data_IF_908239713086
#
_entry.id   IF_908239713086
#
_cell.length_a   1.000
_cell.length_b   1.000
_cell.length_c   1.000
_cell.angle_alpha   90.00
_cell.angle_beta   90.00
_cell.angle_gamma   90.00
#
_symmetry.space_group_name_H-M   'P 1'
#
loop_
_entity.id
_entity.type
_entity.pdbx_description
1 polymer ?
#
# COMPACT_ATOMS: atom_id res chain seq x y z
N UNK A 1 -16.88 9.55 18.10
CA UNK A 1 -16.95 11.57 18.21
C UNK A 1 -16.45 11.68 17.71
N UNK A 2 -16.39 12.56 16.14
CA UNK A 2 -15.13 13.42 14.91
C UNK A 2 -14.86 14.43 16.19
N UNK A 3 -13.51 14.86 16.35
CA UNK A 3 -12.68 15.89 16.80
C UNK A 3 -13.40 17.17 15.86
N UNK A 4 -13.92 18.02 16.11
CA UNK A 4 -13.57 19.14 15.24
C UNK A 4 -12.24 19.90 15.10
N UNK A 5 -11.25 19.38 14.11
CA UNK A 5 -10.30 20.23 13.66
C UNK A 5 -10.28 21.31 13.52
N UNK A 6 -10.22 22.66 14.42
CA UNK A 6 -10.21 24.03 14.34
C UNK A 6 -8.82 24.04 14.39
N UNK A 7 -8.27 24.41 13.28
CA UNK A 7 -7.11 24.98 12.87
C UNK A 7 -6.52 26.51 13.55
N UNK A 8 -6.06 26.34 14.21
CA UNK A 8 -4.98 27.42 14.92
C UNK A 8 -5.36 28.93 14.13
N UNK A 9 -5.62 30.05 14.38
CA UNK A 9 -5.68 31.21 13.30
C UNK A 9 -4.71 32.26 14.35
N UNK A 10 -4.00 31.81 14.33
CA UNK A 10 -2.66 32.69 14.80
C UNK A 10 -1.13 32.31 14.40
N UNK A 11 -0.81 32.86 13.38
CA UNK A 11 0.78 33.03 12.79
C UNK A 11 1.38 31.18 12.40
N UNK A 12 0.95 30.36 12.87
CA UNK A 12 1.18 29.00 12.51
C UNK A 12 0.84 28.34 11.10
N UNK A 13 1.37 28.53 10.24
CA UNK A 13 1.06 27.86 8.97
C UNK A 13 1.15 26.28 9.14
N UNK A 14 -0.35 25.72 9.66
CA UNK A 14 -0.36 24.33 9.53
C UNK A 14 0.20 23.47 8.51
N UNK A 15 0.94 22.68 8.24
CA UNK A 15 1.14 21.91 7.35
C UNK A 15 0.18 20.07 7.94
N UNK A 16 -0.61 19.76 6.67
CA UNK A 16 -1.00 18.45 6.84
C UNK A 16 -0.68 17.65 5.92
N UNK A 17 -0.19 16.22 5.83
CA UNK A 17 -0.16 15.48 4.90
C UNK A 17 -0.70 14.40 5.17
N UNK A 18 -1.23 13.90 4.26
CA UNK A 18 -2.82 12.70 4.02
C UNK A 18 -2.39 11.48 3.81
N UNK A 19 -0.84 10.52 4.52
CA UNK A 19 -0.06 9.51 4.56
C UNK A 19 -0.47 8.17 5.02
N UNK A 20 -1.87 8.21 5.33
CA UNK A 20 -2.41 7.04 5.96
C UNK A 20 -2.66 5.97 6.01
N UNK A 21 -2.18 5.60 4.30
CA UNK A 21 -1.94 4.39 3.55
C UNK A 21 -3.51 3.99 2.95
N UNK A 22 -4.14 2.81 2.93
CA UNK A 22 -5.84 2.56 2.86
C UNK A 22 -6.91 3.78 3.26
N UNK A 23 -6.70 3.97 4.77
CA UNK A 23 -7.47 4.86 5.44
C UNK A 23 -7.12 5.99 4.71
N UNK A 24 -6.47 6.73 4.11
CA UNK A 24 -6.39 7.92 3.63
C UNK A 24 -8.14 8.17 2.98
N UNK A 25 -8.31 7.13 2.18
CA UNK A 25 -9.83 6.87 1.44
C UNK A 25 -11.09 7.95 2.40
N UNK A 26 -11.89 7.75 3.46
CA UNK A 26 -12.38 8.34 3.81
C UNK A 26 -12.24 10.08 4.19
N UNK A 27 -10.73 9.49 4.79
CA UNK A 27 -10.06 11.26 5.04
C UNK A 27 -10.08 12.16 3.63
N UNK A 28 -9.65 11.90 2.72
CA UNK A 28 -9.77 12.38 1.32
C UNK A 28 -11.71 13.14 1.32
N UNK A 29 -12.25 11.82 1.13
CA UNK A 29 -13.66 11.82 0.97
C UNK A 29 -14.24 12.78 1.65
N UNK A 30 -14.15 12.65 3.09
CA UNK A 30 -13.94 13.88 3.99
C UNK A 30 -14.13 15.74 3.66
N UNK A 31 -12.54 15.51 2.95
CA UNK A 31 -11.79 16.70 2.73
C UNK A 31 -12.46 17.63 1.57
N UNK A 32 -13.21 16.59 0.64
CA UNK A 32 -14.04 17.01 -0.36
C UNK A 32 -15.35 17.11 -0.37
N UNK A 33 -15.99 16.75 0.62
CA UNK A 33 -17.03 17.09 1.36
C UNK A 33 -17.13 18.71 1.85
N UNK A 34 -15.75 18.65 2.88
CA UNK A 34 -15.65 20.04 3.11
C UNK A 34 -15.34 21.28 2.55
N UNK A 35 -14.91 21.04 0.98
CA UNK A 35 -14.58 21.72 -0.05
C UNK A 35 -15.63 22.12 -0.39
N UNK A 36 -16.66 22.26 -0.05
CA UNK A 36 -18.19 23.21 -0.70
C UNK A 36 -17.68 23.48 -1.95
N UNK A 37 -17.11 22.40 -3.21
CA UNK A 37 -17.14 22.28 -4.76
C UNK A 37 -17.12 20.99 -4.96
N UNK A 38 -17.47 20.33 -6.34
CA UNK A 38 -17.78 19.24 -6.75
C UNK A 38 -16.59 19.28 -7.36
N UNK A 39 -15.43 18.33 -6.21
CA UNK A 39 -13.97 18.26 -6.75
C UNK A 39 -14.20 16.55 -6.76
N UNK A 40 -13.51 15.75 -7.87
CA UNK A 40 -13.94 13.98 -7.45
C UNK A 40 -12.04 13.96 -7.55
N UNK A 41 -11.64 13.86 -6.38
CA UNK A 41 -10.42 13.04 -6.34
C UNK A 41 -10.43 11.32 -6.58
N UNK A 42 -9.63 10.64 -7.39
CA UNK A 42 -9.68 9.02 -7.41
C UNK A 42 -9.80 8.56 -5.66
N UNK A 43 -10.58 7.79 -5.69
CA UNK A 43 -10.94 6.79 -4.40
C UNK A 43 -10.08 5.97 -3.82
N UNK A 44 -9.31 6.53 -2.66
CA UNK A 44 -8.40 5.15 -2.18
C UNK A 44 -9.04 3.94 -1.71
N UNK A 45 -9.21 2.76 -1.59
CA UNK A 45 -9.39 1.72 -0.78
C UNK A 45 -8.14 1.00 -0.08
N UNK A 46 -8.60 0.12 0.36
CA UNK A 46 -7.55 -1.32 0.57
C UNK A 46 -7.75 -2.23 0.07
N UNK A 47 -6.90 -3.29 -0.25
CA UNK A 47 -6.28 -4.37 -0.91
C UNK A 47 -6.27 -5.13 0.27
N UNK A 48 -6.21 -6.17 0.67
CA UNK A 48 -6.16 -7.33 1.76
C UNK A 48 -4.86 -8.03 0.62
N UNK A 49 -3.56 -7.71 1.82
CA UNK A 49 -2.61 -9.35 1.02
C UNK A 49 -2.40 -9.94 2.01
N UNK A 50 -2.10 -11.27 1.85
CA UNK A 50 -1.82 -12.44 3.27
C UNK A 50 -0.20 -12.33 2.85
N UNK A 51 0.20 -13.19 4.32
CA UNK A 51 1.20 -13.58 3.97
C UNK A 51 2.18 -14.41 5.35
N UNK A 52 2.79 -15.17 5.05
CA UNK A 52 3.82 -16.40 5.77
C UNK A 52 5.26 -15.84 6.68
N UNK A 53 5.68 -16.22 7.56
CA UNK A 53 7.06 -15.51 7.93
C UNK A 53 7.53 -17.24 8.34
N UNK A 54 8.04 -17.77 7.62
CA UNK A 54 8.58 -19.07 7.75
C UNK A 54 10.09 -19.15 8.37
N UNK A 55 10.42 -20.30 9.20
CA UNK A 55 11.51 -20.94 9.55
C UNK A 55 12.11 -21.83 9.23
N UNK A 56 12.93 -22.20 8.30
CA UNK A 56 13.42 -24.04 7.64
C UNK A 56 14.38 -23.78 8.37
N UNK A 57 14.66 -25.11 8.29
CA UNK A 57 15.61 -25.90 9.25
C UNK A 57 17.36 -25.87 8.59
N UNK A 58 17.28 -25.41 7.77
CA UNK A 58 18.12 -25.40 6.84
C UNK A 58 18.83 -23.90 6.45
N UNK A 59 19.67 -23.58 6.12
CA UNK A 59 19.83 -21.93 5.41
C UNK A 59 19.33 -21.46 4.39
N UNK A 60 18.98 -20.70 4.53
CA UNK A 60 18.54 -19.99 2.73
C UNK A 60 19.20 -19.22 1.90
N UNK A 61 19.77 -19.46 0.79
CA UNK A 61 19.96 -18.29 0.37
C UNK A 61 19.39 -17.00 0.23
N UNK A 62 20.58 -15.71 0.46
CA UNK A 62 19.70 -14.30 0.20
C UNK A 62 19.06 -14.21 -1.22
N UNK A 63 18.83 -15.03 -2.12
CA UNK A 63 17.56 -14.23 -3.23
C UNK A 63 16.85 -14.33 -2.84
N UNK A 64 16.46 -13.26 -3.26
CA UNK A 64 14.49 -12.86 -3.42
C UNK A 64 13.99 -13.54 -5.05
N UNK A 65 12.94 -14.45 -4.28
CA UNK A 65 12.79 -14.90 -5.84
C UNK A 65 10.80 -14.56 -5.92
N UNK A 66 11.08 -14.18 -7.00
CA UNK A 66 9.21 -13.78 -7.79
C UNK A 66 9.02 -14.96 -8.88
N UNK A 67 8.20 -15.41 -8.65
CA UNK A 67 7.93 -16.34 -9.43
C UNK A 67 5.99 -16.20 -10.01
N UNK A 68 5.96 -17.11 -11.25
CA UNK A 68 4.77 -17.71 -11.60
C UNK A 68 4.47 -18.59 -11.80
N UNK A 69 3.06 -19.54 -10.63
CA UNK A 69 3.40 -20.77 -10.87
C UNK A 69 2.29 -21.19 -11.13
N UNK A 70 2.17 -22.15 -13.04
CA UNK A 70 1.37 -22.65 -13.91
C UNK A 70 0.96 -24.26 -13.03
N UNK A 71 -0.09 -24.09 -12.41
CA UNK A 71 -0.71 -25.13 -11.88
C UNK A 71 -1.99 -25.59 -12.79
N UNK A 72 -1.33 -25.81 -13.61
CA UNK A 72 -3.24 -26.49 -14.72
C UNK A 72 -4.11 -25.20 -14.85
N UNK A 73 -5.48 -25.67 -14.17
CA UNK A 73 -6.79 -24.32 -13.98
C UNK A 73 -5.64 -23.26 -13.11
N UNK A 74 -5.11 -23.48 -11.90
CA UNK A 74 -4.89 -22.59 -11.57
C UNK A 74 -3.48 -21.38 -11.57
N UNK A 75 -3.44 -20.33 -11.07
CA UNK A 75 -2.40 -19.12 -11.68
C UNK A 75 -1.94 -18.83 -9.95
N UNK A 76 -0.59 -18.91 -9.76
CA UNK A 76 0.10 -18.11 -8.57
C UNK A 76 1.25 -17.48 -8.73
N UNK A 77 1.42 -16.35 -7.79
CA UNK A 77 2.20 -15.54 -7.83
C UNK A 77 3.16 -15.18 -6.75
N UNK A 78 3.83 -16.36 -6.06
CA UNK A 78 4.24 -16.09 -4.87
C UNK A 78 5.77 -15.45 -4.87
N UNK A 79 5.85 -14.64 -3.87
CA UNK A 79 7.35 -14.18 -3.57
C UNK A 79 7.81 -14.60 -2.69
N UNK A 80 9.21 -14.77 -2.78
CA UNK A 80 9.63 -15.30 -1.55
C UNK A 80 11.18 -13.75 -1.05
N UNK A 81 10.80 -14.23 0.53
CA UNK A 81 12.15 -12.94 0.54
C UNK A 81 12.21 -13.43 1.70
N UNK A 82 13.89 -14.25 1.46
CA UNK A 82 14.82 -14.35 2.96
C UNK A 82 15.50 -13.50 3.60
N UNK A 83 15.44 -13.64 4.79
CA UNK A 83 15.62 -12.72 6.21
C UNK A 83 17.12 -13.18 6.23
N UNK A 84 18.04 -11.97 7.13
CA UNK A 84 19.42 -11.99 7.42
C UNK A 84 19.46 -13.29 8.60
N UNK A 85 18.23 -13.27 9.09
CA UNK A 85 17.94 -13.63 11.03
C UNK A 85 17.38 -15.14 10.79
N UNK A 86 17.21 -15.70 9.08
CA UNK A 86 17.29 -16.87 8.97
C UNK A 86 15.54 -17.27 8.62
N UNK A 87 14.70 -16.24 8.64
CA UNK A 87 13.03 -16.19 8.37
C UNK A 87 13.27 -16.24 7.08
N UNK A 88 12.29 -16.77 6.12
CA UNK A 88 11.49 -17.00 4.71
C UNK A 88 10.16 -16.23 4.59
N UNK A 89 10.47 -14.50 4.46
CA UNK A 89 8.74 -14.06 4.60
C UNK A 89 8.27 -14.76 3.02
N UNK A 90 7.14 -14.96 3.14
CA UNK A 90 6.50 -14.98 1.90
C UNK A 90 5.03 -14.25 1.51
N UNK A 91 4.57 -13.68 0.51
CA UNK A 91 3.61 -12.97 -0.31
C UNK A 91 2.92 -13.65 -1.45
N UNK A 92 2.03 -12.79 -1.80
CA UNK A 92 1.28 -13.62 -3.65
C UNK A 92 -0.17 -13.33 -3.20
N UNK A 93 -0.87 -14.02 -2.05
CA UNK A 93 -2.35 -13.85 -1.93
C UNK A 93 -2.49 -12.52 -1.55
N UNK A 94 -3.58 -12.50 -2.76
CA UNK A 94 -4.84 -11.13 -2.50
C UNK A 94 -5.99 -11.55 -1.94
N UNK A 95 -6.89 -10.89 -1.25
CA UNK A 95 -8.52 -10.93 -1.72
C UNK A 95 -9.35 -9.01 -1.44
N UNK A 96 -10.61 -9.51 -1.17
CA UNK A 96 -11.53 -8.72 -1.68
C UNK A 96 -12.01 -8.31 -0.13
N UNK A 97 -11.43 -8.56 1.14
CA UNK A 97 -11.86 -8.15 1.94
C UNK A 97 -12.04 -6.62 2.79
N UNK A 98 -13.28 -6.52 3.42
CA UNK A 98 -13.51 -5.04 3.58
C UNK A 98 -12.54 -4.71 4.86
N UNK A 99 -11.81 -3.37 3.96
CA UNK A 99 -11.05 -2.59 5.35
C UNK A 99 -11.38 -2.33 6.39
N UNK A 100 -10.62 -2.59 7.66
CA UNK A 100 -11.29 -2.47 9.25
C UNK A 100 -11.03 -1.43 9.14
N UNK A 101 -11.54 -0.77 10.58
CA UNK A 101 -11.67 1.09 10.99
C UNK A 101 -10.16 1.05 11.26
N UNK A 102 -9.56 0.26 12.31
CA UNK A 102 -8.41 0.09 12.61
C UNK A 102 -7.66 -0.82 11.88
N UNK A 103 -5.96 0.08 11.84
CA UNK A 103 -5.08 -0.78 11.04
C UNK A 103 -4.41 -1.68 12.01
N UNK A 104 -4.60 -1.83 13.23
CA UNK A 104 -4.52 -3.00 14.58
C UNK A 104 -5.54 -4.19 13.83
N UNK A 105 -6.00 -4.47 13.32
CA UNK A 105 -6.98 -4.95 12.66
C UNK A 105 -6.47 -5.81 11.69
N UNK A 106 -5.99 -7.10 12.14
CA UNK A 106 -5.20 -7.83 11.29
C UNK A 106 -5.63 -9.38 11.37
N UNK A 107 -6.79 -9.91 10.21
CA UNK A 107 -7.36 -11.60 10.29
C UNK A 107 -6.63 -11.79 9.14
N UNK A 108 -5.50 -12.41 8.78
CA UNK A 108 -5.48 -13.55 7.88
C UNK A 108 -6.65 -14.05 7.14
N UNK A 109 -6.85 -14.67 5.96
CA UNK A 109 -7.97 -15.64 5.44
C UNK A 109 -7.20 -16.82 4.96
N UNK A 110 -7.97 -17.61 5.84
CA UNK A 110 -7.58 -19.16 6.26
C UNK A 110 -7.00 -19.79 4.77
N UNK A 111 -8.00 -19.51 3.69
CA UNK A 111 -7.76 -19.75 2.14
C UNK A 111 -6.80 -19.59 1.34
N UNK A 112 -6.56 -18.10 1.52
CA UNK A 112 -5.01 -17.53 1.33
C UNK A 112 -3.76 -18.13 1.87
N UNK A 113 -3.81 -18.26 3.34
CA UNK A 113 -3.01 -18.58 4.15
C UNK A 113 -2.84 -20.34 3.78
N UNK A 114 -3.86 -20.71 3.48
CA UNK A 114 -3.78 -22.56 3.00
C UNK A 114 -2.89 -22.36 1.89
N UNK A 115 -3.34 -21.09 0.55
CA UNK A 115 -2.60 -21.39 -0.52
C UNK A 115 -1.11 -20.91 -0.54
N UNK A 116 -0.72 -19.77 0.30
CA UNK A 116 0.49 -19.95 0.69
C UNK A 116 1.24 -20.71 1.04
N UNK A 117 0.87 -21.57 1.95
CA UNK A 117 1.42 -23.20 2.51
C UNK A 117 1.34 -24.12 1.14
N UNK A 118 0.56 -24.37 0.38
CA UNK A 118 0.74 -25.00 -0.42
C UNK A 118 1.46 -24.52 -1.81
N UNK A 119 2.02 -23.53 -2.02
CA UNK A 119 2.97 -23.32 -2.97
C UNK A 119 4.31 -23.23 -2.51
N UNK A 120 4.81 -23.29 -1.05
CA UNK A 120 5.76 -23.87 -0.01
C UNK A 120 5.99 -24.83 -0.58
N UNK A 121 4.87 -25.73 0.26
CA UNK A 121 4.83 -27.18 -0.37
C UNK A 121 5.05 -27.41 -1.82
N UNK A 122 5.07 -27.31 -2.77
CA UNK A 122 5.21 -27.38 -3.78
C UNK A 122 6.55 -27.26 -4.75
N UNK A 123 7.39 -25.68 -4.03
CA UNK A 123 7.88 -25.50 -4.56
C UNK A 123 9.23 -26.02 -3.77
N UNK A 124 9.07 -26.31 -2.76
CA UNK A 124 10.10 -27.02 -1.74
C UNK A 124 9.94 -28.09 -0.57
N UNK A 125 9.34 -29.14 -0.91
CA UNK A 125 9.00 -30.12 -0.36
C UNK A 125 9.60 -30.43 1.54
N UNK A 126 10.52 -30.38 0.85
CA UNK A 126 11.50 -30.72 2.06
C UNK A 126 11.72 -29.40 3.11
N UNK A 127 11.93 -28.31 2.42
CA UNK A 127 12.52 -27.48 3.13
C UNK A 127 11.14 -26.48 3.34
N UNK A 128 11.02 -25.84 2.16
CA UNK A 128 9.62 -24.64 1.99
C UNK A 128 8.36 -25.32 3.43
N UNK A 129 8.21 -26.40 2.46
CA UNK A 129 6.83 -27.73 3.13
C UNK A 129 6.78 -28.03 4.10
N UNK A 130 8.15 -28.43 5.13
CA UNK A 130 8.02 -28.36 6.18
C UNK A 130 8.62 -27.54 7.38
N UNK A 131 9.23 -26.41 6.88
CA UNK A 131 9.66 -24.82 7.50
C UNK A 131 8.30 -24.72 8.93
N UNK A 132 8.81 -24.27 9.77
CA UNK A 132 8.33 -23.91 10.76
C UNK A 132 7.42 -22.83 10.53
N UNK A 133 5.73 -22.39 10.68
CA UNK A 133 5.40 -21.61 10.52
C UNK A 133 5.28 -20.27 11.64
N UNK A 134 5.94 -19.12 12.00
CA UNK A 134 6.54 -18.30 12.67
C UNK A 134 5.25 -17.09 12.61
N UNK A 135 4.63 -16.69 11.78
CA UNK A 135 3.41 -15.93 12.12
C UNK A 135 2.75 -16.25 10.64
N UNK A 136 1.13 -16.56 10.63
CA UNK A 136 0.08 -16.05 9.32
C UNK A 136 -0.40 -14.63 10.01
N UNK A 137 -0.32 -13.70 8.91
CA UNK A 137 -0.30 -11.99 8.27
C UNK A 137 -1.15 -11.75 7.28
N UNK A 138 -1.36 -10.75 7.19
CA UNK A 138 -2.18 -9.73 6.48
C UNK A 138 -1.91 -8.29 6.59
N UNK A 139 -2.05 -7.64 4.99
CA UNK A 139 -1.91 -6.10 5.44
C UNK A 139 -2.71 -5.76 4.33
N UNK A 140 -2.88 -4.35 4.43
CA UNK A 140 -3.73 -3.45 3.54
C UNK A 140 -3.29 -2.70 2.74
N UNK A 141 -2.99 -2.81 0.90
CA UNK A 141 -2.22 -2.05 0.88
C UNK A 141 -3.45 -1.11 0.07
N UNK A 142 -2.64 0.07 -0.05
CA UNK A 142 -3.41 1.44 -0.51
C UNK A 142 -3.50 1.43 -1.86
N UNK A 143 -4.83 1.35 -2.87
CA UNK A 143 -5.10 1.47 -4.28
C UNK A 143 -6.14 2.63 -4.61
N UNK A 144 -5.56 2.92 -5.27
CA UNK A 144 -6.58 4.30 -6.05
C UNK A 144 -6.97 3.30 -7.20
N UNK A 145 -8.11 4.21 -7.64
CA UNK A 145 -8.95 3.74 -8.77
C UNK A 145 -8.49 3.80 -9.81
N UNK A 146 -7.79 4.50 -9.99
CA UNK A 146 -6.73 4.21 -11.18
C UNK A 146 -5.44 4.03 -11.33
N UNK A 147 -5.46 3.32 -10.14
CA UNK A 147 -3.76 2.22 -10.08
C UNK A 147 -2.96 3.37 -10.08
N UNK A 148 -2.62 4.63 -10.05
CA UNK A 148 -1.60 5.87 -9.81
C UNK A 148 -1.36 6.34 -8.67
N UNK A 149 -0.78 6.21 -7.58
CA UNK A 149 -0.34 6.85 -6.42
C UNK A 149 -0.64 8.64 -6.64
N UNK A 150 -1.75 9.08 -5.50
CA UNK A 150 -2.08 10.58 -5.61
C UNK A 150 -0.49 11.18 -4.31
N UNK A 151 -0.24 11.88 -5.21
CA UNK A 151 0.81 12.27 -4.40
C UNK A 151 1.05 13.79 -5.26
N UNK A 152 0.91 15.28 -3.88
CA UNK A 152 0.77 16.62 -4.16
C UNK A 152 0.20 17.25 -3.15
N UNK A 153 0.05 18.40 -3.46
CA UNK A 153 -1.06 19.49 -2.90
C UNK A 153 -2.39 19.33 -3.13
N UNK A 154 -3.68 18.98 -2.25
CA UNK A 154 -4.98 19.53 -2.59
C UNK A 154 -5.08 21.19 -2.97
N UNK A 155 -5.34 21.15 -3.89
CA UNK A 155 -5.21 22.64 -4.60
C UNK A 155 -6.44 22.98 -4.31
N UNK A 156 -7.17 22.84 -3.67
CA UNK A 156 -8.21 23.89 -2.51
C UNK A 156 -8.01 24.51 -1.57
N UNK A 157 -7.04 23.74 -0.55
CA UNK A 157 -6.95 23.45 0.75
C UNK A 157 -5.13 23.80 0.99
N UNK A 158 -4.83 25.17 1.40
CA UNK A 158 -3.46 25.35 1.77
C UNK A 158 -3.00 24.75 2.74
N UNK A 159 -1.79 24.39 2.72
CA UNK A 159 -1.05 23.75 3.45
C UNK A 159 -1.12 22.13 3.85
N UNK A 160 -2.13 21.22 2.72
CA UNK A 160 -2.80 20.42 3.14
C UNK A 160 -2.46 19.01 1.91
N UNK A 161 -1.30 18.21 2.15
CA UNK A 161 -0.54 17.29 1.05
C UNK A 161 -1.61 15.92 0.85
N UNK A 162 -1.27 15.21 0.01
CA UNK A 162 -1.43 13.41 -0.26
C UNK A 162 -0.55 12.54 -0.42
N UNK A 163 -0.22 11.89 0.22
CA UNK A 163 0.93 10.50 -0.56
C UNK A 163 0.37 9.34 -0.27
N UNK A 164 -0.11 9.21 -1.23
CA UNK A 164 -1.05 7.20 -0.57
C UNK A 164 -1.43 6.31 -2.01
N UNK A 165 -1.82 5.78 -1.85
CA UNK A 165 -2.41 4.86 -3.01
C UNK A 165 -1.28 4.04 -4.10
N UNK A 166 0.07 3.94 -3.65
CA UNK A 166 1.34 3.19 -3.54
C UNK A 166 1.13 1.71 -4.24
N UNK A 167 -0.20 0.76 -3.75
CA UNK A 167 -0.11 -0.15 -4.53
C UNK A 167 0.96 -1.04 -3.68
N UNK A 168 1.58 -2.29 -4.03
CA UNK A 168 2.21 -3.15 -3.95
C UNK A 168 4.08 -2.02 -4.04
N UNK A 169 4.11 -1.08 -4.59
CA UNK A 169 5.37 -0.02 -5.00
C UNK A 169 5.66 0.69 -3.80
N UNK A 170 5.03 0.73 -2.72
CA UNK A 170 5.05 1.83 -1.62
C UNK A 170 6.40 1.60 -1.33
N UNK A 171 6.73 0.90 -0.66
CA UNK A 171 8.41 0.77 -0.39
C UNK A 171 9.44 1.15 -1.19
N UNK A 172 9.33 0.65 -2.51
CA UNK A 172 10.18 0.94 -3.39
C UNK A 172 10.15 2.55 -3.52
N UNK A 173 8.76 3.12 -3.86
CA UNK A 173 8.91 4.65 -4.07
C UNK A 173 8.76 5.50 -2.89
N UNK A 174 8.52 5.35 -1.50
CA UNK A 174 8.59 5.91 -0.50
C UNK A 174 9.53 7.15 -0.41
N UNK A 175 10.81 6.69 -0.65
CA UNK A 175 11.91 8.39 -0.57
C UNK A 175 11.80 8.85 -1.15
N UNK A 176 11.49 8.39 -2.41
CA UNK A 176 11.21 9.71 -3.96
C UNK A 176 9.77 10.44 -3.51
N UNK A 177 8.51 9.75 -2.82
CA UNK A 177 7.43 10.21 -2.86
C UNK A 177 7.93 11.50 -1.45
N UNK A 178 8.41 10.99 -0.49
CA UNK A 178 8.62 11.44 0.97
C UNK A 178 9.49 12.83 0.35
N UNK A 179 10.58 12.86 -0.32
CA UNK A 179 11.24 14.09 -0.86
C UNK A 179 10.36 15.09 -1.85
N UNK A 180 9.51 14.24 -2.38
CA UNK A 180 8.67 15.79 -3.38
C UNK A 180 7.76 16.78 -2.69
N UNK A 181 7.27 15.23 -1.40
CA UNK A 181 6.40 15.79 -0.66
C UNK A 181 7.14 17.24 -0.18
N UNK A 182 8.44 16.90 0.57
CA UNK A 182 8.88 17.35 1.35
C UNK A 182 9.12 19.20 0.31
N UNK A 183 9.90 18.82 -0.73
CA UNK A 183 10.08 20.10 -1.22
C UNK A 183 8.69 20.90 -1.85
N UNK A 184 7.56 19.98 -1.83
CA UNK A 184 6.72 20.59 -2.30
C UNK A 184 6.26 21.29 -1.06
N UNK A 185 6.38 21.18 0.44
CA UNK A 185 6.17 21.72 2.51
C UNK A 185 6.68 22.89 2.02
N UNK A 186 8.25 22.76 1.38
CA UNK A 186 9.00 23.66 1.61
C UNK A 186 9.57 24.66 1.05
N UNK A 187 8.93 24.83 -0.54
CA UNK A 187 9.11 25.24 -1.46
C UNK A 187 8.07 25.77 -2.21
N UNK A 188 6.75 24.73 -1.88
CA UNK A 188 5.66 25.07 -2.96
C UNK A 188 5.36 24.24 -3.89
N UNK A 189 6.26 23.82 -4.68
CA UNK A 189 6.96 22.78 -5.84
C UNK A 189 7.80 21.58 -5.55
N UNK A 190 7.21 20.54 -6.51
CA UNK A 190 7.78 19.50 -6.78
C UNK A 190 9.23 19.96 -7.49
N UNK A 191 10.61 19.33 -7.07
CA UNK A 191 12.01 20.03 -7.90
C UNK A 191 12.58 18.79 -8.26
N UNK A 192 12.67 17.47 -7.51
CA UNK A 192 13.43 16.70 -7.71
C UNK A 192 12.89 15.72 -9.21
N UNK A 193 11.54 15.70 -9.15
CA UNK A 193 10.74 15.01 -10.54
C UNK A 193 9.09 15.39 -10.49
N UNK A 194 9.37 15.53 -11.80
CA UNK A 194 7.61 15.86 -12.29
C UNK A 194 6.56 15.10 -11.62
N UNK A 195 5.78 15.32 -10.52
CA UNK A 195 4.79 14.30 -10.40
C UNK A 195 3.42 14.93 -10.63
N UNK A 196 3.18 16.09 -11.64
CA UNK A 196 1.99 16.36 -12.36
C UNK A 196 0.82 15.62 -12.39
N UNK A 197 1.05 14.55 -13.23
CA UNK A 197 0.59 12.86 -13.49
C UNK A 197 0.07 12.32 -12.26
N UNK A 198 0.75 12.69 -11.10
CA UNK A 198 0.45 12.04 -9.67
C UNK A 198 -0.45 12.92 -8.55
N UNK A 199 -0.50 14.30 -9.28
CA UNK A 199 -1.48 15.05 -8.68
C UNK A 199 -2.96 14.77 -8.13
N UNK A 200 -2.93 15.24 -6.96
CA UNK A 200 -4.37 14.65 -6.31
C UNK A 200 -5.81 14.43 -7.36
N UNK A 201 -5.47 16.36 -8.16
CA UNK A 201 -6.69 16.58 -9.41
C UNK A 201 -5.97 16.49 -10.55
N UNK A 202 -5.03 15.40 -10.74
CA UNK A 202 -4.37 14.87 -12.58
C UNK A 202 -5.60 15.09 -13.21
N UNK A 203 -5.42 15.23 -14.36
CA UNK A 203 -6.63 15.30 -15.59
C UNK A 203 -6.91 13.38 -15.51
N UNK A 204 -8.26 13.19 -16.08
CA UNK A 204 -8.36 11.62 -16.08
C UNK A 204 -7.78 10.90 -17.31
N UNK A 205 -6.53 10.43 -16.98
CA UNK A 205 -5.92 9.61 -17.88
C UNK A 205 -6.80 8.45 -19.15
N UNK A 206 -6.83 8.61 -19.98
CA UNK A 206 -7.67 7.64 -20.97
C UNK A 206 -7.60 6.76 -20.63
N UNK A 207 -8.45 5.41 -20.14
CA UNK A 207 -7.85 4.21 -20.26
C UNK A 207 -7.69 3.73 -21.46
N UNK A 208 -6.66 3.30 -21.83
CA UNK A 208 -6.06 2.24 -22.79
C UNK A 208 -6.06 1.30 -22.74
N UNK A 209 -7.46 0.57 -23.50
CA UNK A 209 -7.89 -0.92 -23.48
C UNK A 209 -6.88 -1.98 -23.53
N UNK A 210 -6.39 -2.68 -22.58
CA UNK A 210 -5.53 -3.41 -22.42
C UNK A 210 -6.50 -4.54 -22.49
#
# INVERSE_FOLDING_TARGET
>A
ALIPITLPTDECEITIIVAMGPWSGPCLQWLVKQGGRMYSLPDVNGQRAHSLLLRPSVPISPHICFMALSLGHKFSEPEFYPRPDGDVFISGEIDNGVLPESANEFKPNPTSIKNLKRDCNLLSPDVLGKATVVKENCCWMPISSDTLPLIGKVPWLDGVYVATGHNVWGISNCTGTGLVIAEMVLTGQAQSIDVRALAPLRPKIPRVHQ
#
